data_IF_565447646366
#
_entry.id   IF_565447646366
#
_cell.length_a   1.000
_cell.length_b   1.000
_cell.length_c   1.000
_cell.angle_alpha   90.00
_cell.angle_beta   90.00
_cell.angle_gamma   90.00
#
_symmetry.space_group_name_H-M   'P 1'
#
loop_
_entity.id
_entity.type
_entity.pdbx_description
1 polymer ?
#
# COMPACT_ATOMS: atom_id res chain seq x y z
N UNK A 1 0.42 5.97 -17.93
CA UNK A 1 0.35 6.72 -16.87
C UNK A 1 1.20 7.52 -16.69
N UNK A 2 0.83 9.08 -17.49
CA UNK A 2 1.93 10.00 -17.49
C UNK A 2 0.96 10.98 -15.86
N UNK A 3 1.50 11.68 -14.93
CA UNK A 3 1.41 11.92 -14.12
C UNK A 3 0.45 11.86 -12.90
N UNK A 4 1.57 10.65 -12.56
CA UNK A 4 1.06 9.87 -11.12
C UNK A 4 2.41 9.93 -10.20
N UNK A 5 2.74 10.61 -9.00
CA UNK A 5 4.04 10.86 -8.69
C UNK A 5 3.80 10.07 -7.08
N UNK A 6 4.42 9.32 -6.50
CA UNK A 6 4.25 8.19 -5.38
C UNK A 6 4.92 9.37 -3.92
N UNK A 7 4.72 9.83 -2.53
CA UNK A 7 5.80 11.05 -1.86
C UNK A 7 5.22 9.67 -0.79
N UNK A 8 5.91 9.48 0.51
CA UNK A 8 6.12 9.68 1.71
C UNK A 8 5.55 11.01 2.60
N UNK A 9 4.40 10.83 2.85
CA UNK A 9 4.26 11.65 3.68
C UNK A 9 3.69 11.36 5.40
N UNK A 10 3.77 10.51 5.99
CA UNK A 10 3.88 10.53 7.18
C UNK A 10 3.97 11.64 8.31
N UNK A 11 4.92 12.49 7.77
CA UNK A 11 5.09 14.03 8.87
C UNK A 11 4.24 14.95 7.81
N UNK A 12 3.44 14.51 6.60
CA UNK A 12 2.83 15.86 6.14
C UNK A 12 1.66 15.90 6.16
N UNK A 13 1.00 14.55 6.51
CA UNK A 13 -0.49 14.25 6.41
C UNK A 13 -1.79 14.97 6.55
N UNK A 14 -1.42 15.30 7.64
CA UNK A 14 -2.19 16.83 8.62
C UNK A 14 -2.31 18.25 7.89
N UNK A 15 -1.28 18.26 6.42
CA UNK A 15 -1.37 19.60 5.96
C UNK A 15 -2.02 19.01 4.36
N UNK A 16 -2.73 17.80 3.67
CA UNK A 16 -3.23 17.06 3.07
C UNK A 16 -4.96 17.57 3.33
N UNK A 17 -5.28 17.25 1.57
CA UNK A 17 -6.31 17.74 1.32
C UNK A 17 -7.08 15.98 1.74
N UNK A 18 -7.83 15.09 2.61
CA UNK A 18 -8.28 14.27 2.49
C UNK A 18 -9.85 13.71 1.75
N UNK A 19 -10.53 15.25 1.79
CA UNK A 19 -11.67 14.79 1.32
C UNK A 19 -11.88 13.67 -0.11
N UNK A 20 -12.63 13.31 0.25
CA UNK A 20 -13.08 12.00 -0.79
C UNK A 20 -12.18 10.50 -0.33
N UNK A 21 -11.56 10.62 0.59
CA UNK A 21 -11.42 9.58 1.52
C UNK A 21 -12.49 9.28 2.30
N UNK A 22 -12.60 7.66 3.31
CA UNK A 22 -13.45 7.31 3.74
C UNK A 22 -12.72 7.19 5.09
N UNK A 23 -11.88 6.92 5.31
CA UNK A 23 -11.05 6.98 6.43
C UNK A 23 -10.81 8.44 6.82
N UNK A 24 -10.52 8.72 7.79
CA UNK A 24 -9.93 10.10 8.58
C UNK A 24 -8.35 9.82 8.46
N UNK A 25 -7.64 9.87 7.82
CA UNK A 25 -6.32 9.64 7.74
C UNK A 25 -5.65 10.91 8.89
N UNK A 26 -6.43 11.75 9.31
CA UNK A 26 -5.40 12.17 10.43
C UNK A 26 -5.11 12.01 11.40
N UNK A 27 -5.78 10.80 12.37
CA UNK A 27 -6.17 10.11 13.63
C UNK A 27 -5.05 9.21 13.40
N UNK A 28 -4.92 8.12 12.08
CA UNK A 28 -4.26 7.17 12.18
C UNK A 28 -2.72 8.11 11.37
N UNK A 29 -1.52 7.77 12.25
CA UNK A 29 -1.11 7.01 13.75
C UNK A 29 0.22 7.72 13.51
N UNK A 30 0.72 7.90 15.46
CA UNK A 30 2.14 7.61 15.69
C UNK A 30 2.60 6.47 15.10
N UNK A 31 3.86 6.32 14.76
CA UNK A 31 4.13 4.52 14.20
C UNK A 31 3.94 4.33 12.84
N UNK A 32 3.46 4.85 11.97
CA UNK A 32 2.80 4.16 10.66
C UNK A 32 4.18 5.40 9.75
N UNK A 33 4.39 4.23 8.89
CA UNK A 33 4.49 4.93 7.55
C UNK A 33 3.70 4.96 6.17
N UNK A 34 3.17 5.96 6.00
CA UNK A 34 2.34 6.73 5.06
C UNK A 34 2.83 7.03 3.36
N UNK A 35 2.41 6.38 2.57
CA UNK A 35 2.52 6.80 1.25
C UNK A 35 1.25 7.19 0.27
N UNK A 36 0.90 8.69 0.14
CA UNK A 36 0.78 9.02 -1.21
C UNK A 36 0.90 8.84 -2.35
N UNK A 37 -0.66 8.62 -3.19
CA UNK A 37 -0.42 8.96 -4.40
C UNK A 37 -0.65 9.82 -4.87
N UNK A 38 -0.05 10.77 -5.94
CA UNK A 38 -0.33 12.09 -6.19
C UNK A 38 -1.17 12.05 -7.69
N UNK A 39 -1.62 13.01 -8.23
CA UNK A 39 -2.05 13.18 -9.84
C UNK A 39 -2.71 14.54 -9.50
N UNK A 40 -1.64 15.41 -10.48
CA UNK A 40 -1.47 16.47 -11.03
C UNK A 40 -1.49 17.31 -9.13
N UNK A 41 -1.23 16.54 -8.83
CA UNK A 41 -1.07 17.29 -6.95
C UNK A 41 -1.99 17.16 -6.25
N UNK A 42 -3.25 16.45 -6.39
CA UNK A 42 -3.92 16.11 -5.46
C UNK A 42 -3.65 14.93 -5.08
N UNK A 43 -3.96 14.21 -4.11
CA UNK A 43 -4.01 13.01 -2.88
C UNK A 43 -4.87 12.37 -3.68
N UNK A 44 -4.63 11.21 -4.13
CA UNK A 44 -5.57 10.27 -4.69
C UNK A 44 -5.63 9.05 -4.14
N UNK A 45 -4.71 8.60 -3.85
CA UNK A 45 -4.64 7.12 -2.64
C UNK A 45 -3.74 7.17 -1.89
N UNK A 46 -3.79 6.14 -0.41
CA UNK A 46 -2.80 6.37 0.73
C UNK A 46 -2.65 4.99 0.50
N UNK A 47 -1.47 4.63 1.16
CA UNK A 47 -1.30 3.39 2.30
C UNK A 47 -0.43 3.36 3.49
N UNK A 48 -0.85 2.93 4.85
CA UNK A 48 -0.15 2.88 5.91
C UNK A 48 0.12 1.28 6.40
N UNK A 49 1.46 1.64 6.42
CA UNK A 49 1.77 0.13 7.06
C UNK A 49 3.07 0.34 8.51
N UNK A 50 3.44 -0.48 8.49
CA UNK A 50 4.30 -0.55 9.70
C UNK A 50 5.36 -1.96 9.79
N UNK A 51 6.16 -1.57 9.67
CA UNK A 51 7.66 -2.61 10.03
C UNK A 51 7.48 -3.65 11.23
N UNK A 52 7.34 -5.05 10.71
CA UNK A 52 7.85 -5.36 12.43
C UNK A 52 8.69 -6.24 12.42
N UNK A 53 9.91 -5.56 12.95
CA UNK A 53 11.36 -6.24 12.79
C UNK A 53 11.24 -7.67 13.58
N UNK A 54 10.28 -7.71 14.69
CA UNK A 54 10.34 -9.42 15.20
C UNK A 54 10.24 -10.55 14.61
N UNK A 55 9.11 -10.41 13.31
CA UNK A 55 8.85 -10.95 12.63
C UNK A 55 8.81 -11.08 11.32
N UNK A 56 9.53 -10.12 10.71
CA UNK A 56 10.18 -9.98 9.71
C UNK A 56 9.32 -9.70 8.45
N UNK A 57 8.47 -8.82 8.39
CA UNK A 57 7.28 -8.70 7.53
C UNK A 57 6.80 -7.23 7.52
N UNK A 58 6.34 -6.49 7.08
CA UNK A 58 5.49 -5.55 6.57
C UNK A 58 4.09 -5.48 6.60
N UNK A 59 3.64 -4.82 7.92
CA UNK A 59 1.91 -5.02 8.02
C UNK A 59 1.28 -3.67 7.31
N UNK A 60 0.76 -3.96 6.19
CA UNK A 60 -0.51 -3.07 6.02
C UNK A 60 -1.41 -2.75 6.98
N UNK A 61 -1.99 -1.82 7.46
CA UNK A 61 -2.86 -1.47 8.42
C UNK A 61 -3.73 -0.76 7.47
N UNK A 62 -4.12 0.05 6.22
CA UNK A 62 -4.86 0.65 5.71
C UNK A 62 -4.30 1.10 4.21
N UNK A 63 -5.43 0.55 3.11
CA UNK A 63 -4.92 1.10 1.81
C UNK A 63 -6.23 1.19 1.29
N UNK A 64 -6.55 3.08 0.53
CA UNK A 64 -7.73 3.43 0.06
C UNK A 64 -6.85 4.22 -1.42
N UNK A 65 -8.15 3.98 -2.15
CA UNK A 65 -8.52 4.53 -3.30
C UNK A 65 -9.55 5.68 -3.75
N UNK A 66 -9.08 6.76 -3.94
CA UNK A 66 -10.31 7.56 -4.42
C UNK A 66 -11.21 7.29 -4.94
N UNK A 67 -12.95 7.30 -4.97
CA UNK A 67 -13.81 6.30 -5.85
C UNK A 67 -13.39 6.76 -7.94
N UNK A 68 -13.61 7.96 -7.54
CA UNK A 68 -13.19 8.23 -9.14
C UNK A 68 -11.67 7.74 -9.38
N UNK A 69 -10.83 7.19 -8.69
CA UNK A 69 -9.23 7.14 -9.56
C UNK A 69 -9.12 5.54 -9.32
N UNK A 70 -10.35 4.27 -8.73
CA UNK A 70 -9.94 3.14 -8.79
C UNK A 70 -9.68 2.49 -10.10
N UNK A 71 -9.44 1.53 -10.25
CA UNK A 71 -9.03 0.52 -12.07
C UNK A 71 -8.12 1.30 -12.61
N UNK A 72 -7.11 2.50 -12.07
CA UNK A 72 -5.94 2.96 -12.51
C UNK A 72 -4.48 1.98 -12.30
N UNK A 73 -4.86 1.18 -11.55
CA UNK A 73 -4.12 0.32 -10.99
C UNK A 73 -2.90 1.02 -9.44
N UNK A 74 -3.46 2.10 -9.03
CA UNK A 74 -2.85 3.25 -8.32
C UNK A 74 -2.80 2.25 -7.19
N UNK A 75 -3.78 0.93 -6.54
CA UNK A 75 -3.60 0.06 -5.28
C UNK A 75 -2.56 -0.72 -5.32
N UNK A 76 -2.46 -1.41 -6.45
CA UNK A 76 -1.26 -2.19 -6.81
C UNK A 76 0.25 -1.72 -6.75
N UNK A 77 0.47 -0.18 -6.82
CA UNK A 77 1.17 0.38 -7.24
C UNK A 77 1.61 0.66 -5.86
N UNK A 78 0.85 1.10 -5.18
CA UNK A 78 0.72 1.62 -3.10
C UNK A 78 1.26 0.24 -2.61
N UNK A 79 0.87 -1.02 -2.92
CA UNK A 79 1.36 -2.10 -2.60
C UNK A 79 2.55 -2.73 -3.01
N UNK A 80 2.92 -2.57 -3.80
CA UNK A 80 4.58 -2.64 -4.84
C UNK A 80 5.53 -2.18 -4.22
N UNK A 81 5.25 -0.78 -3.62
CA UNK A 81 5.89 -0.04 -2.48
C UNK A 81 6.19 -0.23 -1.56
N UNK A 82 5.18 -0.82 -0.70
CA UNK A 82 5.57 -1.67 0.78
C UNK A 82 6.60 -2.94 0.53
N UNK A 83 5.93 -3.47 -1.21
CA UNK A 83 6.46 -4.85 -0.64
C UNK A 83 7.92 -4.53 -1.12
N UNK A 84 8.35 -3.70 -1.93
CA UNK A 84 9.69 -3.11 -2.26
C UNK A 84 10.45 -2.57 -0.37
N UNK A 85 9.73 -2.06 -0.30
CA UNK A 85 10.29 -1.46 1.08
C UNK A 85 10.99 -2.78 2.02
N UNK A 86 9.87 -3.50 2.08
CA UNK A 86 10.11 -5.11 2.97
C UNK A 86 11.64 -5.52 2.29
N UNK A 87 11.99 -5.58 0.63
CA UNK A 87 13.04 -6.21 0.57
C UNK A 87 14.03 -4.94 0.99
N UNK A 88 13.82 -3.96 1.08
CA UNK A 88 14.62 -2.81 1.69
C UNK A 88 15.47 -3.13 3.23
N UNK A 89 14.61 -3.70 3.88
CA UNK A 89 14.67 -3.87 5.26
C UNK A 89 16.12 -5.40 5.88
N UNK A 90 17.03 -5.03 6.25
CA UNK A 90 17.80 -6.13 6.85
C UNK A 90 16.74 -7.58 7.37
N UNK A 91 16.73 -9.08 6.88
CA UNK A 91 16.66 -10.22 7.58
C UNK A 91 15.11 -10.19 6.65
N UNK A 92 14.35 -9.20 6.12
CA UNK A 92 13.36 -8.82 5.77
C UNK A 92 13.45 -9.66 4.09
N UNK A 93 12.50 -10.69 4.12
CA UNK A 93 12.19 -11.38 2.34
C UNK A 93 11.28 -10.94 1.53
N UNK A 94 10.93 -9.23 1.92
CA UNK A 94 9.94 -9.15 1.11
C UNK A 94 8.10 -9.28 1.55
N UNK A 95 7.77 -9.87 2.51
CA UNK A 95 6.72 -10.86 2.79
C UNK A 95 6.02 -9.22 3.30
N UNK A 96 4.84 -9.38 2.94
CA UNK A 96 3.51 -8.41 3.27
C UNK A 96 2.22 -8.98 3.96
N UNK A 97 1.96 -8.29 5.09
CA UNK A 97 0.33 -8.83 5.55
C UNK A 97 -0.56 -7.79 5.40
N UNK A 98 -1.67 -7.97 5.02
CA UNK A 98 -2.85 -7.29 5.40
C UNK A 98 -4.05 -7.62 5.71
N UNK A 99 -5.13 -6.97 6.28
CA UNK A 99 -6.47 -7.22 6.61
C UNK A 99 -7.42 -7.18 5.70
N UNK A 100 -7.19 -7.98 4.72
CA UNK A 100 -8.78 -7.46 3.64
C UNK A 100 -9.99 -6.87 4.15
N UNK A 101 -11.07 -6.09 3.43
CA UNK A 101 -12.39 -5.86 3.52
C UNK A 101 -12.93 -7.02 2.89
N UNK A 102 -14.37 -6.96 3.69
CA UNK A 102 -14.98 -8.04 3.16
C UNK A 102 -15.85 -7.58 1.87
N UNK A 103 -15.63 -6.76 1.04
CA UNK A 103 -16.46 -6.44 -0.39
C UNK A 103 -16.20 -6.06 -1.54
N UNK A 104 -15.30 -7.53 -1.79
CA UNK A 104 -14.93 -8.00 -3.03
C UNK A 104 -13.44 -7.52 -3.21
N UNK A 105 -13.02 -6.29 -2.33
CA UNK A 105 -11.30 -6.29 -2.02
C UNK A 105 -10.47 -7.78 -1.98
N UNK A 106 -10.91 -8.72 -1.85
CA UNK A 106 -10.21 -9.97 -1.95
C UNK A 106 -9.71 -10.20 -2.84
N UNK A 107 -10.71 -9.86 -4.23
CA UNK A 107 -10.33 -10.47 -5.26
C UNK A 107 -8.98 -9.78 -5.75
N UNK A 108 -9.26 -8.29 -5.72
CA UNK A 108 -7.97 -7.78 -5.52
C UNK A 108 -6.45 -8.07 -5.35
N UNK A 109 -6.68 -8.48 -4.14
CA UNK A 109 -5.35 -9.28 -3.62
C UNK A 109 -5.48 -10.64 -4.26
N UNK A 110 -6.25 -11.17 -4.32
CA UNK A 110 -5.59 -12.88 -5.05
C UNK A 110 -5.07 -12.57 -6.54
N UNK A 111 -5.76 -11.41 -7.68
CA UNK A 111 -5.36 -11.25 -8.75
C UNK A 111 -3.50 -10.81 -8.32
N UNK A 112 -3.02 -10.34 -7.32
CA UNK A 112 -1.43 -10.01 -7.35
C UNK A 112 -0.92 -11.01 -6.48
N UNK A 113 -1.54 -12.30 -6.40
CA UNK A 113 -0.56 -13.54 -6.06
C UNK A 113 -1.13 -13.45 -4.49
N UNK A 114 -1.89 -13.08 -3.97
CA UNK A 114 -2.02 -12.96 -2.14
C UNK A 114 -2.85 -14.24 -1.77
N UNK A 115 -2.34 -14.73 -0.86
CA UNK A 115 -2.83 -15.57 -0.17
C UNK A 115 -3.24 -15.67 1.21
N UNK A 116 -4.55 -16.53 1.23
CA UNK A 116 -5.39 -16.35 2.99
C UNK A 116 -5.00 -17.31 3.29
N UNK A 117 -4.60 -16.91 4.52
CA UNK A 117 -4.22 -17.71 5.73
C UNK A 117 -5.69 -17.88 6.35
N UNK A 118 -6.52 -16.39 6.26
CA UNK A 118 -8.26 -16.61 7.06
C UNK A 118 -9.03 -15.93 5.94
N UNK A 119 -10.16 -15.46 5.77
CA UNK A 119 -11.41 -15.32 5.05
C UNK A 119 -10.96 -13.90 4.96
N UNK A 120 -10.30 -13.18 5.69
CA UNK A 120 -9.76 -11.67 5.60
C UNK A 120 -8.25 -11.46 5.53
N UNK A 121 -7.16 -12.30 6.19
CA UNK A 121 -5.79 -12.50 6.50
C UNK A 121 -5.17 -12.74 5.13
N UNK A 122 -4.37 -11.60 4.66
CA UNK A 122 -3.75 -12.35 3.14
C UNK A 122 -2.51 -11.83 3.15
N UNK A 123 -1.27 -12.78 3.25
CA UNK A 123 -0.51 -13.05 3.10
C UNK A 123 0.11 -12.90 1.51
N UNK A 124 1.30 -11.50 1.37
CA UNK A 124 1.86 -12.17 0.51
C UNK A 124 3.64 -12.45 0.32
N UNK A 125 3.72 -13.80 0.03
CA UNK A 125 4.82 -14.54 0.04
C UNK A 125 6.23 -13.55 -0.79
N UNK A 126 7.39 -13.83 -0.10
CA UNK A 126 8.68 -13.33 -1.87
C UNK A 126 8.41 -13.42 -2.84
N UNK A 127 7.54 -14.30 -3.53
CA UNK A 127 7.44 -14.97 -4.85
C UNK A 127 6.19 -14.07 -5.33
N UNK A 128 5.22 -13.95 -4.40
CA UNK A 128 4.23 -12.72 -4.98
C UNK A 128 4.60 -11.31 -4.94
N UNK A 129 5.36 -11.14 -3.94
CA UNK A 129 5.57 -9.89 -3.83
C UNK A 129 6.76 -9.19 -4.37
N UNK A 130 7.90 -10.08 -5.05
CA UNK A 130 8.61 -9.78 -6.81
C UNK A 130 7.81 -9.94 -7.72
N UNK A 131 7.05 -10.41 -8.00
CA UNK A 131 5.96 -10.02 -9.05
C UNK A 131 5.06 -9.22 -9.96
N UNK A 132 4.96 -8.76 -8.12
CA UNK A 132 4.12 -6.89 -7.80
C UNK A 132 5.10 -6.01 -8.19
N UNK A 133 6.03 -6.38 -7.88
CA UNK A 133 7.14 -5.28 -7.41
C UNK A 133 7.77 -5.01 -9.15
N UNK A 134 7.81 -6.31 -10.15
CA UNK A 134 8.90 -6.17 -11.25
C UNK A 134 7.57 -5.37 -12.04
N UNK A 135 6.38 -5.63 -11.85
CA UNK A 135 5.00 -5.66 -12.96
C UNK A 135 4.93 -4.00 -12.29
N UNK A 136 4.46 -3.22 -11.42
CA UNK A 136 3.77 -2.49 -11.12
C UNK A 136 4.59 -1.64 -9.74
N UNK A 137 6.05 -1.30 -9.91
CA UNK A 137 7.05 -0.68 -9.21
C UNK A 137 7.64 0.95 -10.26
N UNK A 138 6.83 1.77 -9.47
CA UNK A 138 7.05 3.00 -10.50
C UNK A 138 8.34 3.06 -10.23
N UNK A 139 8.95 3.53 -12.07
CA UNK A 139 10.30 3.63 -12.73
C UNK A 139 10.68 5.00 -12.31
N UNK A 140 9.64 5.63 -11.74
CA UNK A 140 10.58 6.86 -11.05
C UNK A 140 9.63 7.30 -9.70
N UNK A 141 10.79 6.73 -8.69
CA UNK A 141 10.49 6.33 -7.17
C UNK A 141 10.07 7.59 -6.42
N UNK A 142 9.56 7.40 -4.86
CA UNK A 142 9.88 8.13 -3.90
C UNK A 142 10.55 8.08 -3.31
#
# INVERSE_FOLDING_TARGET
MRDVTFDVVTEKIQSLNINGFIFDWHQLVPNEILIGAFLNSSLVGLIGFIRNYQSLFNRVILIEIQSENRGLGLGATLLSLVMQDAFLQDGFEGHVELISKSDGTEIFYEHLGGKFWSPQNVIFDTQASKLVVEKHYPWRGV
#
